data_IF_104357427332
#
_entry.id   IF_104357427332
#
_cell.length_a   1.000
_cell.length_b   1.000
_cell.length_c   1.000
_cell.angle_alpha   90.00
_cell.angle_beta   90.00
_cell.angle_gamma   90.00
#
_symmetry.space_group_name_H-M   'P 1'
#
loop_
_entity.id
_entity.type
_entity.pdbx_description
1 polymer ?
#
# COMPACT_ATOMS: atom_id res chain seq x y z
N UNK A 1 8.97 4.22 18.76
CA UNK A 1 8.84 5.35 19.97
C UNK A 1 10.49 5.19 20.59
N UNK A 2 10.87 4.03 21.42
CA UNK A 2 12.19 4.73 21.97
C UNK A 2 13.44 4.61 21.61
N UNK A 3 13.41 4.24 20.14
CA UNK A 3 14.27 4.47 19.10
C UNK A 3 14.40 6.37 18.64
N UNK A 4 13.43 6.23 18.20
CA UNK A 4 13.46 8.21 18.19
C UNK A 4 13.72 8.70 19.67
N UNK A 5 13.46 9.08 20.49
CA UNK A 5 13.60 9.11 21.73
C UNK A 5 15.11 9.09 22.19
N UNK A 6 15.61 7.69 21.99
CA UNK A 6 16.77 7.80 22.26
C UNK A 6 17.97 8.66 21.20
N UNK A 7 17.68 8.47 20.21
CA UNK A 7 18.55 9.30 19.06
C UNK A 7 18.58 10.82 19.43
N UNK A 8 17.34 11.61 19.60
CA UNK A 8 17.00 12.56 20.01
C UNK A 8 18.11 12.77 21.62
N UNK A 9 18.36 12.18 22.49
CA UNK A 9 18.69 12.21 23.43
C UNK A 9 20.18 12.13 23.21
N UNK A 10 20.99 10.84 22.34
CA UNK A 10 22.44 11.04 22.11
C UNK A 10 23.13 12.47 21.52
N UNK A 11 22.08 13.45 20.81
CA UNK A 11 22.83 14.48 20.12
C UNK A 11 22.24 15.86 21.33
N UNK A 12 22.07 15.42 22.73
CA UNK A 12 21.29 16.64 23.25
C UNK A 12 22.40 17.89 23.21
N UNK A 13 23.86 17.62 23.01
CA UNK A 13 24.71 18.70 23.26
C UNK A 13 24.98 19.18 21.57
N UNK A 14 24.22 19.48 21.07
CA UNK A 14 24.49 19.62 19.56
C UNK A 14 23.47 20.69 19.25
N UNK A 15 23.81 21.92 18.57
CA UNK A 15 22.32 22.89 18.04
C UNK A 15 21.32 22.14 17.79
N UNK A 16 20.29 23.08 18.57
CA UNK A 16 18.62 22.17 18.24
C UNK A 16 18.14 21.71 16.81
N UNK A 17 18.94 22.68 15.89
CA UNK A 17 18.81 22.60 14.65
C UNK A 17 18.91 21.07 13.73
N UNK A 18 20.20 20.59 14.23
CA UNK A 18 20.71 19.22 14.57
C UNK A 18 19.91 18.07 15.06
N UNK A 19 19.28 18.69 16.14
CA UNK A 19 18.08 17.52 16.74
C UNK A 19 17.01 17.47 15.85
N UNK A 20 16.59 18.11 15.88
CA UNK A 20 15.21 18.66 14.89
C UNK A 20 15.71 17.75 13.25
N UNK A 21 16.39 17.66 12.83
CA UNK A 21 16.67 17.51 11.44
C UNK A 21 16.96 15.33 11.86
N UNK A 22 17.94 15.30 12.84
CA UNK A 22 18.29 13.85 13.05
C UNK A 22 16.24 12.95 13.48
N UNK A 23 15.95 13.88 14.10
CA UNK A 23 14.80 13.24 15.05
C UNK A 23 13.69 12.77 13.73
N UNK A 24 13.67 13.86 12.72
CA UNK A 24 12.63 14.41 11.56
C UNK A 24 13.26 12.99 10.37
N UNK A 25 14.16 12.96 10.11
CA UNK A 25 15.09 11.96 9.12
C UNK A 25 14.96 10.76 9.65
N UNK A 26 15.48 10.35 10.86
CA UNK A 26 15.21 9.28 11.79
C UNK A 26 13.57 8.61 11.76
N UNK A 27 12.60 9.72 12.04
CA UNK A 27 11.19 9.32 12.18
C UNK A 27 10.74 8.85 10.75
N UNK A 28 11.47 9.58 9.78
CA UNK A 28 10.55 9.56 7.83
C UNK A 28 11.87 7.81 7.56
N UNK A 29 12.25 7.63 7.79
CA UNK A 29 13.15 6.58 7.36
C UNK A 29 12.39 5.07 8.31
N UNK A 30 11.91 5.17 9.23
CA UNK A 30 11.33 4.89 10.10
C UNK A 30 9.93 4.44 9.31
N UNK A 31 9.03 4.98 9.25
CA UNK A 31 7.76 5.20 8.82
C UNK A 31 8.17 4.54 7.26
N UNK A 32 8.88 5.01 6.47
CA UNK A 32 9.15 4.31 4.90
C UNK A 32 9.60 3.06 5.52
N UNK A 33 10.42 2.42 6.26
CA UNK A 33 10.87 0.70 6.30
C UNK A 33 8.67 0.08 7.03
N UNK A 34 8.44 0.97 6.98
CA UNK A 34 6.83 0.46 7.77
C UNK A 34 6.05 0.01 6.76
N UNK A 35 6.24 1.00 5.02
CA UNK A 35 5.54 1.28 4.38
C UNK A 35 5.88 -0.06 3.18
N UNK A 36 7.63 -0.39 3.33
CA UNK A 36 8.15 -1.13 2.26
C UNK A 36 7.01 -2.26 1.83
N UNK A 37 6.88 -2.92 2.87
CA UNK A 37 5.58 -4.33 2.51
C UNK A 37 4.34 -4.17 1.83
N UNK A 38 3.57 -2.50 2.06
CA UNK A 38 2.54 -2.36 1.80
C UNK A 38 2.54 -2.59 0.19
N UNK A 39 4.02 -1.87 -0.96
CA UNK A 39 3.74 -1.76 -1.85
C UNK A 39 3.37 -2.96 -2.95
N UNK A 40 3.91 -3.86 -2.30
CA UNK A 40 3.26 -5.74 -3.14
C UNK A 40 2.35 -5.67 -3.09
N UNK A 41 1.35 -5.44 -1.56
CA UNK A 41 0.15 -5.79 -1.75
C UNK A 41 -0.81 -4.59 -2.91
N UNK A 42 -0.37 -3.32 -2.92
CA UNK A 42 -0.79 -2.57 -4.24
C UNK A 42 -0.31 -2.83 -5.17
N UNK A 43 0.35 -3.47 -5.57
CA UNK A 43 0.85 -4.12 -6.77
C UNK A 43 -0.11 -5.37 -7.22
N UNK A 44 -0.50 -6.44 -6.37
CA UNK A 44 -1.66 -6.82 -6.54
C UNK A 44 -2.45 -6.50 -6.22
N UNK A 45 -3.06 -5.58 -5.51
CA UNK A 45 -4.55 -4.98 -5.94
C UNK A 45 -4.64 -4.38 -7.07
N UNK A 46 -3.71 -4.00 -7.97
CA UNK A 46 -3.87 -3.21 -9.41
C UNK A 46 -3.76 -3.98 -10.21
N UNK A 47 -2.54 -5.50 -10.27
CA UNK A 47 -2.60 -6.49 -11.57
C UNK A 47 -3.72 -7.47 -11.25
N UNK A 48 -4.38 -7.55 -10.52
CA UNK A 48 -6.05 -8.43 -10.19
C UNK A 48 -6.68 -7.93 -11.10
N UNK A 49 -7.32 -6.89 -11.20
CA UNK A 49 -8.70 -6.46 -12.11
C UNK A 49 -8.07 -7.11 -13.61
N UNK A 50 -6.38 -6.44 -13.50
CA UNK A 50 -5.81 -6.14 -15.31
C UNK A 50 -6.11 -7.86 -15.48
N UNK A 51 -5.84 -8.94 -14.54
CA UNK A 51 -5.94 -10.02 -14.68
C UNK A 51 -7.14 -10.56 -15.25
N UNK A 52 -8.21 -10.24 -14.49
CA UNK A 52 -9.89 -10.40 -14.67
C UNK A 52 -10.15 -10.08 -16.56
N UNK A 53 -9.65 -8.87 -16.67
CA UNK A 53 -9.92 -8.54 -18.31
C UNK A 53 -8.94 -9.28 -19.35
N UNK A 54 -7.74 -9.42 -18.89
CA UNK A 54 -6.60 -10.45 -19.54
C UNK A 54 -7.54 -12.02 -20.21
N UNK A 55 -8.40 -12.14 -18.63
CA UNK A 55 -9.22 -13.14 -19.11
C UNK A 55 -10.31 -12.97 -20.15
N UNK A 56 -11.15 -11.88 -20.11
CA UNK A 56 -12.29 -11.62 -21.26
C UNK A 56 -11.60 -11.74 -22.48
N UNK A 57 -10.22 -11.40 -22.72
CA UNK A 57 -9.94 -11.19 -24.27
C UNK A 57 -9.98 -12.86 -24.62
N UNK A 58 -8.69 -13.22 -23.50
CA UNK A 58 -8.83 -14.78 -24.21
C UNK A 58 -10.19 -15.72 -24.41
N UNK A 59 -11.33 -15.56 -23.89
CA UNK A 59 -12.61 -16.31 -23.57
C UNK A 59 -13.22 -15.64 -25.19
N UNK A 60 -13.15 -14.17 -25.27
CA UNK A 60 -13.45 -14.13 -26.36
C UNK A 60 -12.93 -14.76 -27.68
N UNK A 61 -11.76 -14.52 -27.98
CA UNK A 61 -10.39 -15.60 -28.57
C UNK A 61 -11.26 -16.53 -29.30
N UNK A 62 -11.28 -17.36 -28.21
CA UNK A 62 -11.42 -18.79 -27.73
C UNK A 62 -13.01 -18.76 -28.36
N UNK A 63 -14.21 -18.07 -28.24
CA UNK A 63 -15.23 -17.98 -28.65
C UNK A 63 -15.70 -18.14 -30.39
N UNK A 64 -14.25 -17.02 -30.87
CA UNK A 64 -13.95 -17.14 -31.90
C UNK A 64 -13.72 -17.97 -32.99
N UNK A 65 -12.52 -18.78 -32.29
CA UNK A 65 -12.24 -19.94 -32.43
C UNK A 65 -12.71 -20.85 -33.44
N UNK A 66 -13.84 -21.27 -31.99
CA UNK A 66 -15.02 -22.45 -31.95
C UNK A 66 -15.71 -21.63 -33.14
N UNK A 67 -16.69 -20.72 -33.65
CA UNK A 67 -17.29 -20.35 -34.26
C UNK A 67 -16.86 -20.45 -35.91
N UNK A 68 -15.33 -20.30 -35.95
CA UNK A 68 -14.42 -20.58 -37.08
C UNK A 68 -14.62 -22.26 -37.31
N UNK A 69 -14.02 -22.96 -36.57
CA UNK A 69 -14.31 -24.83 -36.66
C UNK A 69 -15.55 -24.95 -37.19
N UNK A 70 -16.41 -24.40 -36.17
CA UNK A 70 -18.19 -25.05 -36.50
C UNK A 70 -19.10 -24.94 -37.84
N UNK A 71 -18.02 -23.91 -38.56
CA UNK A 71 -18.36 -23.13 -39.53
C UNK A 71 -20.14 -23.13 -39.68
N UNK A 72 -20.72 -22.89 -38.55
CA UNK A 72 -21.81 -21.95 -38.00
C UNK A 72 -22.08 -21.13 -36.64
N UNK A 73 -22.47 -20.01 -36.94
CA UNK A 73 -22.71 -18.96 -35.86
C UNK A 73 -23.87 -19.45 -35.14
N UNK A 74 -23.61 -20.28 -34.13
CA UNK A 74 -24.52 -21.14 -33.06
C UNK A 74 -24.82 -19.74 -32.21
N UNK A 75 -25.98 -18.95 -31.51
CA UNK A 75 -25.68 -18.12 -30.33
C UNK A 75 -25.46 -18.82 -29.23
N UNK A 76 -25.76 -20.34 -28.74
CA UNK A 76 -24.87 -21.18 -27.99
C UNK A 76 -23.63 -21.28 -27.49
N UNK A 77 -22.70 -20.79 -29.26
CA UNK A 77 -21.26 -21.20 -29.17
C UNK A 77 -20.41 -19.58 -28.05
N UNK A 78 -21.35 -18.86 -28.84
CA UNK A 78 -21.07 -16.85 -28.09
C UNK A 78 -21.36 -16.91 -27.10
N UNK A 79 -22.37 -17.61 -26.49
CA UNK A 79 -22.78 -17.41 -24.89
C UNK A 79 -21.33 -17.82 -24.40
N UNK A 80 -21.25 -19.43 -24.48
CA UNK A 80 -20.10 -20.28 -23.78
C UNK A 80 -18.93 -19.21 -23.51
N UNK A 81 -18.43 -18.98 -24.42
CA UNK A 81 -17.28 -18.06 -24.32
C UNK A 81 -17.46 -16.57 -23.38
N UNK A 82 -18.34 -16.20 -23.64
CA UNK A 82 -18.97 -14.80 -23.39
C UNK A 82 -19.17 -15.40 -21.45
N UNK A 83 -19.34 -16.27 -21.28
CA UNK A 83 -19.71 -16.97 -19.44
C UNK A 83 -18.38 -16.81 -19.34
N UNK A 84 -17.27 -17.47 -20.26
CA UNK A 84 -16.12 -17.48 -19.39
C UNK A 84 -15.18 -16.26 -19.27
N UNK A 85 -15.68 -15.50 -20.00
CA UNK A 85 -14.88 -14.20 -20.10
C UNK A 85 -15.32 -13.28 -18.73
N UNK A 86 -16.70 -13.55 -18.65
CA UNK A 86 -17.53 -12.43 -17.48
C UNK A 86 -16.67 -13.02 -16.02
N UNK A 87 -16.71 -14.31 -16.03
CA UNK A 87 -16.56 -14.98 -14.74
C UNK A 87 -15.15 -14.73 -14.52
N UNK A 88 -14.31 -14.96 -15.32
CA UNK A 88 -12.67 -14.51 -14.97
C UNK A 88 -12.62 -12.69 -14.60
N UNK A 89 -13.29 -11.94 -14.89
CA UNK A 89 -13.44 -10.89 -14.49
C UNK A 89 -14.07 -10.68 -13.24
N UNK A 90 -15.10 -11.46 -13.05
CA UNK A 90 -15.88 -11.50 -11.63
C UNK A 90 -14.84 -11.33 -10.15
N UNK A 91 -14.10 -12.51 -10.71
CA UNK A 91 -13.32 -13.35 -10.01
C UNK A 91 -11.82 -12.19 -9.72
N UNK A 92 -11.72 -11.76 -10.61
CA UNK A 92 -10.45 -10.22 -10.58
C UNK A 92 -10.95 -9.33 -9.84
N UNK A 93 -12.00 -8.96 -9.98
CA UNK A 93 -12.51 -8.16 -9.29
C UNK A 93 -12.71 -8.03 -7.63
N UNK A 94 -13.22 -9.62 -7.27
CA UNK A 94 -13.60 -9.94 -6.01
C UNK A 94 -12.41 -10.17 -5.62
N UNK A 95 -11.23 -10.53 -6.04
CA UNK A 95 -9.43 -10.55 -5.40
C UNK A 95 -9.40 -8.82 -4.77
N UNK A 96 -9.85 -8.28 -5.93
CA UNK A 96 -8.65 -7.00 -5.91
C UNK A 96 -9.63 -5.72 -4.61
N UNK A 97 -10.68 -6.27 -4.38
CA UNK A 97 -11.75 -5.64 -3.63
C UNK A 97 -11.73 -6.10 -2.25
N UNK A 98 -11.21 -7.49 -1.51
CA UNK A 98 -10.62 -8.50 -0.44
C UNK A 98 -9.28 -7.61 -0.40
N UNK A 99 -8.72 -7.56 -0.87
CA UNK A 99 -6.85 -7.27 -1.33
C UNK A 99 -7.08 -6.05 -0.63
N UNK A 100 -7.98 -4.89 -1.23
CA UNK A 100 -7.92 -3.49 -0.83
C UNK A 100 -8.59 -2.95 0.16
N UNK A 101 -9.79 -3.94 1.19
CA UNK A 101 -10.19 -3.89 2.63
C UNK A 101 -8.59 -3.88 3.55
N UNK A 102 -7.78 -4.92 3.15
CA UNK A 102 -6.88 -5.39 4.02
C UNK A 102 -5.94 -4.34 3.67
N UNK A 103 -5.55 -4.04 2.49
CA UNK A 103 -4.46 -2.68 2.22
C UNK A 103 -5.12 -1.50 3.03
N UNK A 104 -6.52 -0.94 2.99
CA UNK A 104 -6.69 -0.08 3.54
C UNK A 104 -6.68 -0.11 5.14
N UNK A 105 -6.83 -1.12 5.78
CA UNK A 105 -7.11 -1.69 7.11
C UNK A 105 -5.03 -1.09 7.82
N UNK A 106 -4.29 -1.84 6.65
CA UNK A 106 -2.87 -1.44 6.95
C UNK A 106 -2.57 -0.32 7.13
N UNK A 107 -3.23 -0.12 6.12
CA UNK A 107 -2.77 1.77 6.40
C UNK A 107 -3.29 2.51 6.95
N UNK A 108 -4.06 3.01 7.49
CA UNK A 108 -4.61 3.33 8.28
C UNK A 108 -4.08 3.00 10.23
N UNK A 109 -3.28 1.64 10.16
CA UNK A 109 -2.34 1.53 11.26
C UNK A 109 -1.11 1.85 11.16
N UNK A 110 -0.74 1.60 10.04
CA UNK A 110 0.73 2.56 9.97
C UNK A 110 0.60 4.28 9.98
N UNK A 111 -0.46 4.75 9.29
CA UNK A 111 -0.91 6.25 9.52
C UNK A 111 -1.00 6.91 10.77
N UNK A 112 -1.29 5.73 12.02
CA UNK A 112 -1.77 5.84 13.38
C UNK A 112 -0.35 6.18 13.75
N UNK A 113 0.53 5.11 13.70
CA UNK A 113 1.72 4.37 14.59
C UNK A 113 2.48 6.27 14.15
N UNK A 114 2.54 6.55 12.43
CA UNK A 114 3.69 7.42 12.67
C UNK A 114 3.23 8.56 13.10
N UNK A 115 1.92 8.95 12.98
CA UNK A 115 1.29 10.25 13.83
C UNK A 115 1.43 10.13 15.03
N UNK A 116 1.50 8.85 15.58
CA UNK A 116 1.86 8.68 17.76
C UNK A 116 3.63 8.98 17.58
N UNK A 117 4.12 8.38 16.55
CA UNK A 117 5.86 9.06 16.17
C UNK A 117 5.95 10.64 16.75
N UNK A 118 5.51 10.85 15.54
CA UNK A 118 5.26 12.18 15.18
C UNK A 118 5.20 13.37 16.62
N UNK A 119 4.13 12.92 17.61
CA UNK A 119 3.40 13.65 18.39
C UNK A 119 4.42 13.40 19.55
N UNK A 120 5.35 12.53 19.99
CA UNK A 120 6.20 12.18 20.67
C UNK A 120 7.41 12.68 20.16
N UNK A 121 8.00 12.73 18.97
CA UNK A 121 8.80 13.55 18.77
C UNK A 121 8.86 15.28 18.91
N UNK A 122 8.00 15.80 19.15
CA UNK A 122 7.24 17.51 19.18
C UNK A 122 7.23 17.15 20.48
N UNK A 123 7.07 16.33 21.63
CA UNK A 123 7.05 16.42 22.63
C UNK A 123 8.16 16.41 23.21
N UNK A 124 9.61 15.73 23.19
CA UNK A 124 10.66 15.60 23.23
C UNK A 124 11.13 16.19 22.74
N UNK A 125 11.14 17.35 21.73
CA UNK A 125 11.32 18.76 21.56
C UNK A 125 11.38 19.39 22.30
N UNK A 126 10.36 19.41 22.92
CA UNK A 126 9.53 20.72 23.69
C UNK A 126 10.51 20.54 25.12
N UNK A 127 10.50 19.03 25.61
CA UNK A 127 11.08 19.13 26.83
C UNK A 127 12.51 19.48 26.58
N UNK A 128 13.37 19.51 25.65
CA UNK A 128 14.39 19.75 25.49
C UNK A 128 15.23 21.11 25.35
N UNK A 129 13.94 22.14 24.63
CA UNK A 129 14.09 23.12 24.50
C UNK A 129 13.99 23.79 25.89
N UNK A 130 13.01 23.27 26.84
CA UNK A 130 12.86 24.10 28.26
C UNK A 130 14.33 23.30 29.28
N UNK A 131 14.95 22.38 29.22
CA UNK A 131 15.60 21.77 29.98
C UNK A 131 16.82 22.85 29.57
N UNK A 132 17.05 22.64 28.03
CA UNK A 132 18.57 24.12 27.32
C UNK A 132 18.37 25.41 27.86
N UNK A 133 17.07 25.82 28.27
CA UNK A 133 16.77 27.39 28.87
C UNK A 133 16.66 27.60 30.15
N UNK A 134 16.93 26.03 30.50
CA UNK A 134 16.70 26.18 32.32
C UNK A 134 18.30 26.14 33.00
N UNK A 135 18.76 25.93 31.54
CA UNK A 135 20.98 25.30 32.03
C UNK A 135 21.25 26.96 31.47
N UNK A 136 21.03 27.75 30.67
CA UNK A 136 21.59 28.48 30.18
C UNK A 136 21.34 30.07 31.11
#
# INVERSE_FOLDING_TARGET
MAFVCYQGLLHINQPMDAIERSITNFGGLQAANLEKGCSWIKLFIAMAPSLGFLGTVIGMVMAFDQIQQACDIGPTIVAQGMKVALITTIFGIVVALILQLFYSYILSKIERLTAQMEESAITLMDMITVYKNKKA
#
